data_IF_109382618059
#
_entry.id   IF_109382618059
#
_cell.length_a   1.000
_cell.length_b   1.000
_cell.length_c   1.000
_cell.angle_alpha   90.00
_cell.angle_beta   90.00
_cell.angle_gamma   90.00
#
_symmetry.space_group_name_H-M   'P 1'
#
loop_
_entity.id
_entity.type
_entity.pdbx_description
1 polymer ?
#
# COMPACT_ATOMS: atom_id res chain seq x y z
N UNK A 1 -27.54 1.92 -26.89
CA UNK A 1 -26.44 1.53 -25.10
C UNK A 1 -25.17 2.03 -25.58
N UNK A 2 -24.95 3.84 -24.63
CA UNK A 2 -23.83 4.17 -25.31
C UNK A 2 -22.54 3.82 -24.53
N UNK A 3 -21.59 3.45 -25.50
CA UNK A 3 -20.14 2.96 -24.58
C UNK A 3 -19.55 3.60 -23.73
N UNK A 4 -19.86 5.10 -22.67
CA UNK A 4 -19.96 5.47 -21.76
C UNK A 4 -20.39 4.74 -20.11
N UNK A 5 -21.51 3.70 -20.83
CA UNK A 5 -21.95 2.96 -19.49
C UNK A 5 -20.64 1.91 -18.80
N UNK A 6 -20.81 1.24 -20.10
CA UNK A 6 -19.60 -0.11 -19.70
C UNK A 6 -17.97 0.35 -18.70
N UNK A 7 -17.51 1.32 -19.19
CA UNK A 7 -15.95 1.72 -18.81
C UNK A 7 -16.45 2.48 -17.20
N UNK A 8 -17.77 2.98 -16.88
CA UNK A 8 -18.08 2.99 -15.35
C UNK A 8 -17.92 1.93 -14.48
N UNK A 9 -18.81 0.92 -15.16
CA UNK A 9 -18.69 -0.27 -13.77
C UNK A 9 -17.62 -0.86 -14.15
N UNK A 10 -16.92 -0.85 -15.14
CA UNK A 10 -15.12 -1.31 -14.64
C UNK A 10 -14.30 -0.99 -14.29
N UNK A 11 -14.67 0.67 -14.09
CA UNK A 11 -13.86 1.54 -13.08
C UNK A 11 -14.04 0.95 -11.66
N UNK A 12 -15.20 0.67 -11.01
CA UNK A 12 -16.31 0.60 -10.35
C UNK A 12 -15.90 -0.15 -9.17
N UNK A 13 -15.38 -1.99 -10.47
CA UNK A 13 -15.14 -3.11 -10.06
C UNK A 13 -14.07 -3.28 -9.26
N UNK A 14 -13.09 -2.51 -9.69
CA UNK A 14 -11.54 -2.34 -9.45
C UNK A 14 -11.46 -1.42 -8.34
N UNK A 15 -12.04 -0.94 -7.59
CA UNK A 15 -12.02 -0.19 -6.45
C UNK A 15 -12.59 -0.89 -5.01
N UNK A 16 -13.22 -2.26 -5.60
CA UNK A 16 -14.03 -2.97 -4.47
C UNK A 16 -12.68 -3.74 -3.81
N UNK A 17 -11.59 -4.17 -4.63
CA UNK A 17 -10.64 -5.26 -4.02
C UNK A 17 -9.31 -4.04 -4.71
N UNK A 18 -9.29 -2.93 -4.26
CA UNK A 18 -7.90 -2.77 -3.61
C UNK A 18 -6.94 -3.34 -2.73
N UNK A 19 -6.33 -4.21 -3.18
CA UNK A 19 -5.58 -4.64 -1.95
C UNK A 19 -5.08 -3.54 -1.20
N UNK A 20 -4.04 -3.43 0.57
CA UNK A 20 -3.67 -2.22 1.18
C UNK A 20 -2.06 -2.72 0.61
N UNK A 21 -2.40 -1.93 -0.73
CA UNK A 21 -0.63 -1.95 -1.82
C UNK A 21 -0.38 -0.16 -1.95
N UNK A 22 0.72 -0.12 -2.45
CA UNK A 22 1.31 1.37 -2.72
C UNK A 22 0.60 1.37 -4.18
N UNK A 23 -0.04 2.05 -4.81
CA UNK A 23 -0.24 2.75 -6.00
C UNK A 23 1.00 2.86 -7.06
N UNK A 24 1.69 3.07 -6.25
CA UNK A 24 3.05 3.77 -7.33
C UNK A 24 4.29 2.33 -7.59
N UNK A 25 4.08 1.98 -6.52
CA UNK A 25 5.37 0.58 -6.49
C UNK A 25 5.01 -0.61 -6.10
N UNK A 26 3.75 -0.55 -5.85
CA UNK A 26 2.92 -2.10 -5.68
C UNK A 26 3.16 -2.70 -4.16
N UNK A 27 3.73 -2.03 -3.44
CA UNK A 27 4.25 -2.50 -2.19
C UNK A 27 3.14 -3.15 -1.25
N UNK A 28 2.98 -4.17 -0.96
CA UNK A 28 2.03 -4.89 0.10
C UNK A 28 2.36 -5.24 1.27
N UNK A 29 1.39 -6.21 1.79
CA UNK A 29 1.79 -6.31 3.19
C UNK A 29 3.32 -7.78 3.40
N UNK A 30 3.78 -7.62 4.23
CA UNK A 30 4.79 -8.73 4.45
C UNK A 30 4.55 -9.73 5.61
N UNK A 31 5.09 -10.88 5.47
CA UNK A 31 4.89 -11.68 6.59
C UNK A 31 6.51 -11.54 7.32
N UNK A 32 6.15 -11.06 8.98
CA UNK A 32 7.58 -11.16 9.61
C UNK A 32 7.44 -12.16 10.69
N UNK A 33 8.64 -12.73 11.44
CA UNK A 33 8.78 -13.20 12.40
C UNK A 33 8.90 -12.58 13.65
N UNK A 34 7.96 -12.62 14.63
CA UNK A 34 8.54 -11.55 15.81
C UNK A 34 9.24 -11.90 16.33
N UNK A 35 10.37 -11.53 17.26
CA UNK A 35 11.39 -11.69 17.59
C UNK A 35 11.40 -11.24 19.07
N UNK A 36 11.39 -11.84 20.56
CA UNK A 36 11.99 -11.73 21.35
C UNK A 36 13.18 -11.59 22.10
N UNK A 37 13.68 -10.78 22.86
CA UNK A 37 15.52 -11.03 23.86
C UNK A 37 14.83 -11.10 24.61
N UNK A 38 14.97 -12.53 25.31
CA UNK A 38 15.13 -12.74 26.92
C UNK A 38 16.36 -12.71 27.67
N UNK A 39 17.04 -13.07 27.58
CA UNK A 39 18.53 -12.44 27.88
C UNK A 39 20.09 -12.09 27.17
N UNK A 40 20.43 -13.26 25.98
CA UNK A 40 21.22 -13.25 24.97
C UNK A 40 21.05 -13.13 23.58
N UNK A 41 20.04 -14.07 23.28
CA UNK A 41 19.50 -14.14 21.74
C UNK A 41 18.15 -13.83 21.74
N UNK A 42 17.85 -13.10 20.59
CA UNK A 42 16.68 -13.02 19.99
C UNK A 42 16.15 -14.31 19.76
N UNK A 43 14.92 -15.00 20.08
CA UNK A 43 14.25 -15.84 19.89
C UNK A 43 12.53 -15.78 18.99
N UNK A 44 13.00 -16.59 18.01
CA UNK A 44 11.28 -16.23 17.39
C UNK A 44 10.12 -16.77 17.85
N UNK A 45 9.11 -16.06 18.41
CA UNK A 45 7.62 -16.31 18.66
C UNK A 45 6.95 -16.22 17.73
N UNK A 46 5.79 -15.43 17.34
CA UNK A 46 5.19 -15.71 16.43
C UNK A 46 5.26 -15.50 14.85
N UNK A 47 4.68 -15.58 13.69
CA UNK A 47 4.54 -14.65 12.65
C UNK A 47 3.58 -14.03 12.57
N UNK A 48 4.10 -12.42 12.44
CA UNK A 48 3.00 -11.13 12.03
C UNK A 48 2.93 -10.89 10.74
N UNK A 49 1.67 -10.06 10.67
CA UNK A 49 1.76 -9.45 9.65
C UNK A 49 2.47 -7.72 9.46
N UNK A 50 3.24 -7.56 8.51
CA UNK A 50 3.76 -6.01 8.49
C UNK A 50 3.03 -5.57 7.13
N UNK A 51 2.29 -4.20 7.66
CA UNK A 51 1.93 -3.31 6.27
C UNK A 51 2.67 -2.58 6.06
N UNK A 52 2.65 -2.04 4.73
CA UNK A 52 3.63 -0.90 4.66
C UNK A 52 2.42 0.46 4.67
N UNK A 53 3.11 1.48 5.08
CA UNK A 53 2.61 2.95 5.54
C UNK A 53 2.66 3.64 4.58
N UNK A 54 1.22 3.30 4.30
CA UNK A 54 0.38 4.11 3.19
C UNK A 54 -0.56 5.09 3.49
N UNK A 55 -0.35 6.16 2.97
CA UNK A 55 -0.78 8.11 3.25
C UNK A 55 -1.31 8.22 1.80
N UNK A 56 -2.65 9.23 1.91
CA UNK A 56 -3.08 9.70 0.53
C UNK A 56 -1.97 10.82 0.60
N UNK A 57 -1.70 10.90 -1.00
CA UNK A 57 -0.60 11.95 -1.71
C UNK A 57 -1.71 12.46 -2.76
N UNK A 58 -1.32 13.86 -2.68
CA UNK A 58 -2.60 14.52 -4.05
C UNK A 58 -0.25 14.41 -4.95
N UNK A 59 -1.30 13.89 -6.14
CA UNK A 59 -0.39 13.86 -7.18
C UNK A 59 -0.32 15.38 -8.38
N UNK A 60 0.82 15.63 -8.80
CA UNK A 60 0.32 16.89 -9.55
C UNK A 60 0.16 17.05 -10.74
N UNK A 61 -0.94 15.71 -11.13
CA UNK A 61 -1.91 15.76 -11.84
C UNK A 61 -3.62 15.77 -10.65
N UNK A 62 -3.40 16.56 -9.85
CA UNK A 62 -4.45 16.63 -8.97
C UNK A 62 -5.44 15.66 -8.57
N UNK A 63 -4.96 14.40 -9.30
CA UNK A 63 -5.59 12.98 -8.24
C UNK A 63 -5.08 12.81 -7.10
N UNK A 64 -5.79 12.21 -6.21
CA UNK A 64 -5.29 11.82 -4.64
C UNK A 64 -5.04 10.26 -4.85
N UNK A 65 -4.14 9.52 -4.29
CA UNK A 65 -3.87 8.23 -4.13
C UNK A 65 -3.34 7.90 -3.50
N UNK A 66 -3.28 6.50 -2.92
CA UNK A 66 -2.38 5.97 -1.54
C UNK A 66 -1.34 5.39 -1.79
N UNK A 67 -0.11 6.36 -1.35
CA UNK A 67 1.44 5.55 -1.73
C UNK A 67 2.24 5.44 -0.35
N UNK A 68 2.95 4.84 -0.46
CA UNK A 68 3.62 4.17 0.69
C UNK A 68 4.88 5.71 1.14
N UNK A 69 5.22 5.37 2.44
CA UNK A 69 6.04 6.67 2.78
C UNK A 69 7.58 6.92 1.79
N UNK A 70 8.13 5.92 1.19
CA UNK A 70 9.51 5.95 0.88
C UNK A 70 8.65 6.60 -1.00
N UNK A 71 8.10 6.20 -1.36
CA UNK A 71 7.62 6.98 -2.53
C UNK A 71 7.07 8.99 -1.98
N UNK A 72 6.45 8.93 -1.26
CA UNK A 72 6.08 10.01 -0.71
C UNK A 72 7.17 11.11 -0.77
N UNK A 73 8.06 10.69 -0.45
CA UNK A 73 9.64 11.15 0.17
C UNK A 73 10.23 11.37 -1.24
N UNK A 74 10.55 10.29 -2.21
CA UNK A 74 10.81 10.49 -3.18
C UNK A 74 10.45 11.55 -4.14
N UNK A 75 9.05 11.94 -4.37
CA UNK A 75 8.26 12.72 -5.05
C UNK A 75 8.27 13.97 -4.00
N UNK A 76 8.74 14.17 -3.36
CA UNK A 76 9.06 15.51 -2.48
C UNK A 76 10.58 16.09 -2.50
N UNK A 77 11.25 15.15 -3.01
CA UNK A 77 12.53 15.42 -2.99
C UNK A 77 12.53 16.47 -4.09
N UNK A 78 13.44 17.42 -3.68
CA UNK A 78 13.64 18.71 -4.15
C UNK A 78 14.99 18.89 -4.96
#
# INVERSE_FOLDING_TARGET
MNSYGLAKISDAISDIFMPRTCSICGKGSQMATKLVKLRGKYNPTCKIRKYPNLQWVKLTSGKRVKACIQCIKTINKK
#
